data_IF_579811984759
#
_entry.id   IF_579811984759
#
_cell.length_a   1.000
_cell.length_b   1.000
_cell.length_c   1.000
_cell.angle_alpha   90.00
_cell.angle_beta   90.00
_cell.angle_gamma   90.00
#
_symmetry.space_group_name_H-M   'P 1'
#
loop_
_entity.id
_entity.type
_entity.pdbx_description
1 polymer ?
#
# COMPACT_ATOMS: atom_id res chain seq x y z
N UNK A 1 -42.56 29.59 -9.49
CA UNK A 1 -41.76 28.85 -9.64
C UNK A 1 -40.61 28.09 -8.70
N UNK A 2 -40.91 27.23 -8.37
CA UNK A 2 -40.61 26.33 -6.81
C UNK A 2 -38.90 25.35 -7.30
N UNK A 3 -38.28 26.02 -6.14
CA UNK A 3 -36.71 25.43 -5.71
C UNK A 3 -37.08 23.68 -5.34
N UNK A 4 -36.01 23.07 -6.81
CA UNK A 4 -36.28 21.37 -5.77
C UNK A 4 -35.00 21.08 -5.31
N UNK A 5 -34.90 21.14 -4.26
CA UNK A 5 -34.13 21.03 -2.84
C UNK A 5 -33.44 19.32 -2.92
N UNK A 6 -32.61 19.77 -4.25
CA UNK A 6 -31.14 18.44 -3.73
C UNK A 6 -30.90 17.89 -2.21
N UNK A 7 -31.78 16.73 -1.17
CA UNK A 7 -31.38 16.79 -0.18
C UNK A 7 -30.78 14.75 -0.33
N UNK A 8 -29.72 14.47 -0.51
CA UNK A 8 -28.97 13.68 -0.07
C UNK A 8 -29.77 12.60 1.15
N UNK A 9 -30.47 11.65 0.79
CA UNK A 9 -30.96 10.60 1.83
C UNK A 9 -30.88 9.38 1.45
N UNK A 10 -29.16 8.82 1.14
CA UNK A 10 -29.25 7.21 1.03
C UNK A 10 -28.11 6.52 1.16
N UNK A 11 -26.97 7.10 2.23
CA UNK A 11 -25.95 6.61 2.90
C UNK A 11 -26.16 6.32 4.55
N UNK A 12 -26.92 6.86 5.06
CA UNK A 12 -27.07 6.38 6.77
C UNK A 12 -27.99 5.26 6.86
N UNK A 13 -28.90 4.64 6.37
CA UNK A 13 -29.96 3.39 6.64
C UNK A 13 -28.82 1.91 6.12
N UNK A 14 -27.54 2.03 6.24
CA UNK A 14 -26.76 0.68 6.00
C UNK A 14 -26.09 0.11 7.37
N UNK A 15 -25.66 1.29 8.51
CA UNK A 15 -24.88 0.83 9.53
C UNK A 15 -25.68 0.50 10.69
N UNK A 16 -26.96 0.05 10.71
CA UNK A 16 -27.80 -0.46 12.00
C UNK A 16 -27.42 -2.05 12.56
N UNK A 17 -27.12 -2.44 11.14
CA UNK A 17 -27.04 -4.23 11.44
C UNK A 17 -25.81 -4.80 10.52
N UNK A 18 -24.53 -3.99 10.79
CA UNK A 18 -23.15 -4.76 10.41
C UNK A 18 -22.79 -5.29 11.72
N UNK A 19 -22.64 -6.40 12.08
CA UNK A 19 -21.69 -7.39 12.75
C UNK A 19 -21.02 -6.03 13.11
N UNK A 20 -20.11 -6.61 14.59
CA UNK A 20 -18.76 -5.71 15.12
C UNK A 20 -18.21 -6.51 14.13
N UNK A 21 -17.88 -7.86 13.51
CA UNK A 21 -16.15 -7.85 12.34
C UNK A 21 -16.81 -7.43 11.20
N UNK A 22 -17.94 -7.56 10.64
CA UNK A 22 -18.09 -6.71 9.62
C UNK A 22 -17.74 -5.63 9.44
N UNK A 23 -17.66 -4.18 10.86
CA UNK A 23 -17.37 -3.29 10.88
C UNK A 23 -15.80 -3.31 10.70
N UNK A 24 -15.06 -3.97 11.63
CA UNK A 24 -13.52 -4.22 11.83
C UNK A 24 -13.33 -4.45 10.12
N UNK A 25 -13.58 -5.34 9.39
CA UNK A 25 -13.18 -5.69 8.39
C UNK A 25 -13.40 -4.90 7.31
N UNK A 26 -13.92 -3.50 7.44
CA UNK A 26 -14.13 -2.67 6.71
C UNK A 26 -13.56 -1.58 6.85
N UNK A 27 -13.57 -1.40 8.05
CA UNK A 27 -12.16 -0.99 8.73
C UNK A 27 -10.82 -1.07 8.18
N UNK A 28 -10.57 -2.37 8.32
CA UNK A 28 -9.20 -2.80 7.53
C UNK A 28 -9.04 -2.74 6.54
N UNK A 29 -10.50 -2.76 5.13
CA UNK A 29 -10.04 -2.45 4.22
C UNK A 29 -9.83 -1.09 4.22
N UNK A 30 -10.67 -0.42 4.58
CA UNK A 30 -10.14 1.33 4.69
C UNK A 30 -8.86 1.96 5.09
N UNK A 31 -8.07 1.05 5.87
CA UNK A 31 -7.07 1.35 6.61
C UNK A 31 -6.00 1.27 5.04
N UNK A 32 -6.21 0.06 4.84
CA UNK A 32 -5.10 -0.64 3.70
C UNK A 32 -5.05 0.13 2.50
N UNK A 33 -6.42 0.70 2.48
CA UNK A 33 -6.63 1.90 0.81
C UNK A 33 -6.06 3.10 1.20
N UNK A 34 -6.43 3.38 2.08
CA UNK A 34 -5.55 4.89 2.82
C UNK A 34 -4.22 4.72 2.64
N UNK A 35 -3.68 3.77 2.86
CA UNK A 35 -2.05 3.08 2.68
C UNK A 35 -2.07 3.15 1.30
N UNK A 36 -2.23 2.71 0.45
CA UNK A 36 -2.24 2.78 -0.95
C UNK A 36 -2.39 3.87 -1.66
N UNK A 37 -3.45 5.17 -1.01
CA UNK A 37 -3.35 6.14 -1.36
C UNK A 37 -1.97 7.09 -2.13
N UNK A 38 -0.73 6.42 -1.07
CA UNK A 38 0.32 7.39 -1.33
C UNK A 38 0.74 6.18 -2.52
N UNK A 39 1.49 6.71 -3.64
CA UNK A 39 2.62 6.11 -4.33
C UNK A 39 3.41 4.48 -4.11
N UNK A 40 4.42 5.42 -3.18
CA UNK A 40 5.01 4.50 -2.07
C UNK A 40 4.16 3.08 -1.59
N UNK A 41 3.38 3.08 -0.88
CA UNK A 41 2.29 2.45 -0.41
C UNK A 41 1.57 1.78 -1.46
N UNK A 42 1.18 2.12 -2.41
CA UNK A 42 0.58 1.16 -3.52
C UNK A 42 1.39 0.16 -4.27
N UNK A 43 2.63 0.60 -4.16
CA UNK A 43 3.44 -0.57 -4.85
C UNK A 43 3.72 -1.05 -3.62
N UNK A 44 4.15 -1.34 -2.56
CA UNK A 44 3.69 -1.88 -0.98
C UNK A 44 2.72 -3.08 -1.48
N UNK A 45 1.43 -2.33 -1.26
CA UNK A 45 0.49 -2.90 -1.53
C UNK A 45 0.13 -3.78 -2.65
N UNK A 46 0.52 -3.41 -3.93
CA UNK A 46 0.45 -4.19 -4.81
C UNK A 46 1.42 -5.25 -4.90
N UNK A 47 2.85 -5.40 -4.58
CA UNK A 47 3.63 -6.22 -4.23
C UNK A 47 3.71 -7.36 -3.52
N UNK A 48 2.53 -6.63 -2.23
CA UNK A 48 2.11 -7.41 -1.06
C UNK A 48 1.07 -8.62 -1.54
N UNK A 49 0.04 -7.80 -2.58
CA UNK A 49 -0.99 -8.55 -2.92
C UNK A 49 -0.39 -10.15 -3.88
N UNK A 50 0.24 -9.24 -5.02
CA UNK A 50 1.00 -10.34 -5.62
C UNK A 50 1.48 -11.23 -5.08
N UNK A 51 2.21 -11.04 -4.00
CA UNK A 51 2.93 -12.20 -3.33
C UNK A 51 1.99 -13.36 -1.89
N UNK A 52 1.12 -12.35 -1.79
CA UNK A 52 0.03 -13.64 -0.65
C UNK A 52 -0.82 -14.12 -1.34
N UNK A 53 -1.26 -13.77 -2.52
CA UNK A 53 -2.58 -14.76 -3.13
C UNK A 53 -2.21 -15.23 -4.56
N UNK A 54 -0.26 -14.89 -4.78
CA UNK A 54 0.02 -15.81 -6.35
C UNK A 54 -1.04 -14.93 -7.12
N UNK A 55 -0.95 -13.65 -7.04
CA UNK A 55 -1.75 -13.57 -8.75
C UNK A 55 -0.72 -12.69 -9.00
N UNK A 56 -0.62 -12.92 -10.52
CA UNK A 56 -0.34 -11.11 -11.31
C UNK A 56 -0.75 -10.03 -11.30
N UNK A 57 -0.07 -9.33 -11.42
CA UNK A 57 -0.41 -7.39 -11.78
C UNK A 57 -1.77 -7.32 -12.95
N UNK A 58 -1.83 -8.30 -13.80
CA UNK A 58 -2.54 -8.18 -14.55
C UNK A 58 -4.03 -8.65 -13.97
N UNK A 59 -4.36 -9.49 -12.76
CA UNK A 59 -5.39 -9.57 -11.80
C UNK A 59 -5.77 -8.68 -11.03
N UNK A 60 -4.68 -7.55 -10.53
CA UNK A 60 -4.95 -6.83 -9.39
C UNK A 60 -5.18 -5.19 -10.06
N UNK A 61 -4.41 -5.39 -11.20
CA UNK A 61 -5.07 -3.97 -11.87
C UNK A 61 -6.68 -4.45 -12.76
N UNK A 62 -6.77 -5.43 -12.90
CA UNK A 62 -8.33 -5.61 -13.61
C UNK A 62 -9.35 -5.66 -12.65
N UNK A 63 -9.00 -5.67 -11.09
CA UNK A 63 -9.79 -5.53 -10.27
C UNK A 63 -9.74 -4.07 -9.56
N UNK A 64 -9.23 -3.50 -9.92
CA UNK A 64 -8.55 -1.61 -9.55
C UNK A 64 -9.73 -0.97 -10.93
N UNK A 65 -9.33 -1.53 -11.53
CA UNK A 65 -10.20 -1.32 -13.01
C UNK A 65 -11.92 -1.50 -13.01
N UNK A 66 -12.27 -2.37 -11.91
CA UNK A 66 -13.48 -2.41 -10.92
C UNK A 66 -13.89 -1.96 -10.76
N UNK A 67 -13.43 -0.78 -10.28
CA UNK A 67 -13.40 0.02 -8.96
C UNK A 67 -13.27 -0.32 -7.47
N UNK A 68 -12.43 -1.32 -7.55
CA UNK A 68 -12.44 -1.71 -6.37
C UNK A 68 -10.85 -0.84 -5.44
N UNK A 69 -11.05 -0.65 -3.98
CA UNK A 69 -9.96 -0.58 -3.44
C UNK A 69 -9.18 -1.75 -2.98
N UNK A 70 -7.86 -1.47 -2.74
CA UNK A 70 -6.80 -2.58 -2.39
C UNK A 70 -7.50 -3.37 -1.07
N UNK A 71 -8.30 -2.93 -0.67
CA UNK A 71 -8.84 -3.35 0.84
C UNK A 71 -9.61 -4.47 0.17
N UNK A 72 -10.86 -3.67 -0.15
CA UNK A 72 -11.74 -5.05 -1.28
C UNK A 72 -11.09 -5.57 -2.03
N UNK A 73 -10.26 -5.68 -2.79
CA UNK A 73 -9.25 -6.53 -3.57
C UNK A 73 -8.70 -7.58 -2.72
N UNK A 74 -7.82 -7.27 -1.45
CA UNK A 74 -7.74 -8.21 -0.56
C UNK A 74 -8.77 -9.34 0.22
N UNK A 75 -10.18 -8.46 0.10
CA UNK A 75 -11.09 -9.46 0.40
C UNK A 75 -11.47 -10.50 -0.61
N UNK A 76 -11.66 -9.70 -1.85
CA UNK A 76 -12.31 -10.25 -3.20
C UNK A 76 -11.01 -11.75 -2.93
N UNK A 77 -9.74 -11.62 -3.35
CA UNK A 77 -9.00 -12.89 -3.39
C UNK A 77 -8.50 -13.46 -2.33
N UNK A 78 -9.06 -13.06 -0.83
CA UNK A 78 -8.67 -13.74 0.43
C UNK A 78 -10.61 -15.15 0.16
N UNK A 79 -11.19 -14.61 -0.19
CA UNK A 79 -12.45 -15.24 -0.41
C UNK A 79 -12.31 -16.12 -1.48
N UNK A 80 -12.26 -15.81 -2.62
CA UNK A 80 -11.73 -16.32 -4.07
C UNK A 80 -10.68 -17.62 -3.53
N UNK A 81 -9.86 -17.41 -2.57
CA UNK A 81 -8.52 -18.10 -2.42
C UNK A 81 -9.29 -19.39 -1.72
N UNK A 82 -10.36 -18.96 -0.94
CA UNK A 82 -11.51 -19.82 0.07
C UNK A 82 -12.43 -21.01 -1.12
N UNK A 83 -12.52 -20.48 -2.17
CA UNK A 83 -13.53 -21.20 -3.34
C UNK A 83 -12.82 -22.45 -4.26
N UNK A 84 -13.82 -23.21 -4.39
CA UNK A 84 -13.13 -24.84 -5.19
C UNK A 84 -12.53 -24.12 -6.34
N UNK A 85 -11.43 -24.42 -6.44
CA UNK A 85 -10.73 -23.74 -7.77
C UNK A 85 -10.07 -22.77 -7.00
N UNK A 86 -9.83 -22.08 -6.88
CA UNK A 86 -8.81 -21.06 -5.74
C UNK A 86 -9.27 -19.72 -6.52
N UNK A 87 -8.44 -18.53 -6.89
CA UNK A 87 -8.77 -17.75 -7.72
C UNK A 87 -8.38 -17.37 -8.99
N UNK A 88 -9.60 -17.97 -9.33
CA UNK A 88 -9.97 -17.86 -10.77
C UNK A 88 -11.22 -17.06 -11.02
N UNK A 89 -11.23 -16.24 -12.54
CA UNK A 89 -12.29 -15.10 -13.18
C UNK A 89 -13.52 -15.27 -12.68
N UNK A 90 -14.15 -16.56 -13.02
CA UNK A 90 -15.38 -16.91 -12.27
C UNK A 90 -15.64 -16.56 -11.01
N UNK A 91 -14.21 -17.03 -9.99
CA UNK A 91 -14.52 -16.96 -8.84
C UNK A 91 -14.88 -15.90 -8.08
N UNK A 92 -13.94 -14.92 -8.90
CA UNK A 92 -13.47 -12.99 -8.45
C UNK A 92 -15.37 -12.57 -8.95
N UNK A 93 -15.50 -13.53 -10.31
CA UNK A 93 -16.81 -12.47 -10.46
C UNK A 93 -18.04 -12.60 -9.51
N UNK A 94 -18.11 -14.17 -9.49
CA UNK A 94 -19.16 -14.50 -8.35
C UNK A 94 -19.18 -13.68 -7.18
N UNK A 95 -18.08 -13.69 -6.48
CA UNK A 95 -17.74 -12.55 -5.49
C UNK A 95 -18.54 -11.07 -5.86
N UNK A 96 -17.98 -10.38 -7.15
CA UNK A 96 -17.91 -9.35 -7.52
C UNK A 96 -19.88 -9.01 -7.53
N UNK A 97 -20.18 -10.44 -8.44
CA UNK A 97 -21.88 -9.84 -8.72
C UNK A 97 -23.06 -9.82 -7.20
N UNK A 98 -21.99 -10.50 -5.94
CA UNK A 98 -22.67 -10.91 -5.00
C UNK A 98 -22.59 -9.18 -4.28
N UNK A 99 -21.49 -8.70 -4.74
CA UNK A 99 -21.24 -7.33 -3.41
C UNK A 99 -21.61 -5.98 -4.65
N UNK A 100 -21.55 -5.71 -5.72
CA UNK A 100 -22.39 -5.49 -7.00
C UNK A 100 -23.99 -5.48 -7.26
N UNK A 101 -24.39 -6.62 -7.40
CA UNK A 101 -25.45 -6.82 -8.47
C UNK A 101 -26.20 -6.57 -7.01
N UNK A 102 -27.80 -6.41 -7.42
CA UNK A 102 -29.21 -6.47 -6.60
C UNK A 102 -29.62 -7.95 -6.10
N UNK A 103 -29.88 -7.85 -4.72
CA UNK A 103 -29.47 -7.70 -3.51
C UNK A 103 -28.27 -7.44 -3.63
N UNK A 104 -27.30 -5.97 -3.14
CA UNK A 104 -26.07 -5.86 -2.64
C UNK A 104 -26.40 -6.27 -1.41
N UNK A 105 -24.85 -7.51 -1.35
CA UNK A 105 -24.96 -8.07 -0.09
C UNK A 105 -23.66 -7.72 0.44
N UNK A 106 -23.63 -7.24 1.59
CA UNK A 106 -22.54 -7.00 2.86
C UNK A 106 -21.24 -8.17 2.79
N UNK A 107 -19.82 -7.56 2.75
CA UNK A 107 -18.87 -9.10 3.28
C UNK A 107 -19.19 -10.28 3.85
N UNK A 108 -20.27 -10.00 5.25
CA UNK A 108 -20.37 -10.66 5.92
C UNK A 108 -21.44 -11.88 5.54
N UNK A 109 -22.26 -11.41 4.47
CA UNK A 109 -23.36 -12.58 4.02
C UNK A 109 -22.50 -13.13 2.86
N UNK A 110 -21.34 -12.53 2.39
CA UNK A 110 -20.86 -13.44 0.96
C UNK A 110 -19.79 -14.02 1.89
N UNK A 111 -19.23 -13.91 2.91
CA UNK A 111 -18.35 -14.36 3.86
C UNK A 111 -18.98 -15.70 3.97
N UNK A 112 -20.10 -15.77 4.66
CA UNK A 112 -21.23 -16.49 4.78
C UNK A 112 -21.22 -17.62 3.92
N UNK A 113 -21.63 -17.10 3.11
CA UNK A 113 -22.59 -18.11 1.74
C UNK A 113 -21.42 -18.75 1.09
N UNK A 114 -20.17 -18.06 0.99
CA UNK A 114 -18.89 -19.08 0.89
C UNK A 114 -17.72 -20.02 2.38
N UNK A 115 -18.82 -19.85 3.37
CA UNK A 115 -18.34 -20.67 4.54
C UNK A 115 -16.99 -20.04 4.85
N UNK A 116 -16.68 -18.87 4.66
CA UNK A 116 -15.63 -18.09 5.67
C UNK A 116 -15.78 -17.26 6.06
N UNK A 117 -15.34 -17.54 7.61
CA UNK A 117 -15.73 -16.61 8.69
C UNK A 117 -14.49 -15.28 8.35
N UNK A 118 -15.27 -13.92 8.65
CA UNK A 118 -15.25 -12.91 8.79
C UNK A 118 -14.02 -12.19 9.63
N UNK A 119 -13.30 -13.11 10.24
CA UNK A 119 -12.24 -12.90 11.26
C UNK A 119 -10.87 -13.54 10.26
N UNK A 120 -11.23 -14.30 9.51
CA UNK A 120 -10.12 -14.88 8.86
C UNK A 120 -9.37 -13.99 7.99
N UNK A 121 -10.39 -13.33 7.26
CA UNK A 121 -10.92 -12.07 6.11
C UNK A 121 -10.16 -10.74 7.07
N UNK A 122 -10.38 -10.11 8.13
CA UNK A 122 -10.12 -9.18 8.93
C UNK A 122 -8.16 -9.33 8.62
N UNK A 123 -7.90 -10.96 9.43
CA UNK A 123 -6.97 -11.21 9.86
C UNK A 123 -5.83 -11.05 7.88
N UNK A 124 -6.37 -11.57 7.26
CA UNK A 124 -5.67 -11.85 5.39
C UNK A 124 -5.45 -10.12 5.17
N UNK A 125 -6.40 -9.36 5.63
CA UNK A 125 -6.03 -8.26 5.05
C UNK A 125 -4.94 -7.01 6.10
N UNK A 126 -5.73 -7.11 7.66
CA UNK A 126 -4.61 -7.24 8.59
C UNK A 126 -2.87 -7.02 7.88
N UNK A 127 -2.77 -8.63 7.54
CA UNK A 127 -1.65 -9.07 7.23
C UNK A 127 -1.22 -8.37 6.09
N UNK A 128 -1.89 -8.28 5.51
CA UNK A 128 -1.22 -7.56 3.71
C UNK A 128 -0.90 -6.01 4.15
N UNK A 129 -1.77 -5.00 5.37
CA UNK A 129 -1.38 -3.63 5.37
C UNK A 129 -0.28 -3.89 6.72
N UNK A 130 -0.17 -5.04 7.58
CA UNK A 130 0.90 -4.56 8.16
C UNK A 130 2.67 -5.24 7.56
N UNK A 131 2.26 -6.29 5.99
CA UNK A 131 3.62 -6.60 5.42
C UNK A 131 3.89 -5.52 4.88
N UNK A 132 2.92 -4.81 4.04
CA UNK A 132 3.29 -3.07 3.70
C UNK A 132 3.79 -2.27 4.29
N UNK A 133 3.33 -1.64 5.07
CA UNK A 133 3.85 -1.09 6.19
C UNK A 133 5.39 -1.37 6.67
N UNK A 134 5.96 -2.60 6.60
CA UNK A 134 6.94 -2.94 6.75
C UNK A 134 8.21 -3.49 5.80
N UNK A 135 7.55 -3.17 4.96
CA UNK A 135 8.18 -2.83 3.03
C UNK A 135 8.47 -1.19 2.71
N UNK A 136 7.47 -0.63 3.01
CA UNK A 136 8.03 0.77 2.75
C UNK A 136 8.81 1.35 3.56
N UNK A 137 8.58 1.23 5.43
CA UNK A 137 9.58 1.61 6.08
C UNK A 137 11.43 1.15 5.94
N UNK A 138 10.99 -0.64 5.49
CA UNK A 138 12.55 -0.52 4.63
C UNK A 138 13.28 -0.35 3.62
N UNK A 139 12.19 0.40 2.76
CA UNK A 139 12.77 0.62 1.17
C UNK A 139 13.27 2.70 1.90
N UNK A 140 12.86 3.15 2.84
CA UNK A 140 12.97 4.07 3.21
C UNK A 140 14.12 4.33 3.85
N UNK A 141 14.23 3.33 5.19
CA UNK A 141 15.74 3.27 5.64
C UNK A 141 16.76 2.89 4.32
N UNK A 142 16.38 2.25 3.69
CA UNK A 142 17.35 1.92 2.60
C UNK A 142 17.95 3.26 1.40
N UNK A 143 16.95 4.05 1.50
CA UNK A 143 17.13 5.37 1.16
C UNK A 143 17.77 6.19 1.52
N UNK A 144 17.73 6.32 2.87
CA UNK A 144 18.18 7.02 3.79
C UNK A 144 19.81 6.71 3.84
N UNK A 145 19.72 5.56 4.09
CA UNK A 145 21.17 5.14 4.06
C UNK A 145 22.06 5.09 2.84
N UNK A 146 21.27 5.31 1.52
CA UNK A 146 22.41 5.40 -0.07
C UNK A 146 22.30 6.79 0.00
N UNK A 147 21.52 7.85 0.26
CA UNK A 147 21.66 9.24 0.25
C UNK A 147 22.89 10.02 1.36
N UNK A 148 23.16 8.94 2.20
CA UNK A 148 24.49 9.54 3.38
C UNK A 148 25.91 9.22 2.75
N UNK A 149 25.59 7.69 2.38
CA UNK A 149 26.68 7.10 1.43
C UNK A 149 26.91 7.71 0.68
N UNK A 150 25.82 8.39 -0.37
CA UNK A 150 25.86 9.31 -1.82
C UNK A 150 26.51 10.74 -1.33
N UNK A 151 26.18 11.19 -0.28
CA UNK A 151 26.74 12.68 0.61
C UNK A 151 27.65 12.45 0.97
N UNK A 152 28.65 12.01 1.61
CA UNK A 152 30.09 11.41 1.92
C UNK A 152 30.69 11.00 0.99
N UNK A 153 30.67 10.18 -0.46
CA UNK A 153 30.97 9.96 -1.24
C UNK A 153 31.39 11.49 -2.73
N UNK A 154 30.04 12.39 -2.17
CA UNK A 154 29.79 13.69 -3.35
C UNK A 154 30.71 15.10 -2.58
N UNK A 155 31.73 14.89 -1.35
CA UNK A 155 32.42 16.05 -1.35
C UNK A 155 33.61 15.82 -1.11
N UNK A 156 34.24 16.27 -2.65
CA UNK A 156 35.28 16.79 -2.99
C UNK A 156 36.04 17.07 -1.83
N UNK A 157 37.26 16.02 -1.45
CA UNK A 157 38.24 16.84 -0.26
C UNK A 157 39.04 17.82 -1.24
N UNK A 158 38.52 18.76 0.28
CA UNK A 158 39.03 20.49 0.03
C UNK A 158 40.30 20.37 -0.13
N UNK A 159 41.09 20.24 -1.24
CA UNK A 159 42.15 20.49 -1.26
C UNK A 159 42.38 21.82 -1.38
N UNK A 160 42.50 22.67 -0.08
CA UNK A 160 43.18 23.92 0.45
C UNK A 160 44.08 23.65 1.34
N UNK A 161 45.39 23.77 0.69
CA UNK A 161 46.22 24.74 0.83
C UNK A 161 47.77 25.19 0.06
N UNK A 162 47.30 26.37 -0.47
CA UNK A 162 48.58 26.80 -1.48
C UNK A 162 49.15 27.89 -0.28
N UNK A 163 50.32 27.20 1.00
CA UNK A 163 50.56 28.61 1.48
C UNK A 163 52.00 28.50 0.34
N UNK A 164 51.99 30.09 0.30
CA UNK A 164 52.93 30.52 -0.37
C UNK A 164 53.84 30.82 0.44
N UNK A 165 55.61 30.23 0.10
CA UNK A 165 56.97 31.05 -0.16
C UNK A 165 57.42 31.29 1.41
N UNK A 166 58.39 30.82 1.69
CA UNK A 166 59.17 31.62 2.43
C UNK A 166 60.82 31.33 1.92
N UNK A 167 61.07 32.35 1.70
CA UNK A 167 62.34 32.98 0.92
C UNK A 167 63.26 32.94 1.86
N UNK A 168 63.91 31.73 1.91
CA UNK A 168 65.18 31.68 2.78
C UNK A 168 66.71 32.26 1.88
N UNK A 169 66.60 33.55 2.69
CA UNK A 169 67.84 34.58 1.84
C UNK A 169 68.87 34.22 3.42
N UNK A 170 69.36 33.32 2.58
CA UNK A 170 70.82 33.11 3.37
C UNK A 170 72.17 34.20 2.94
N UNK A 171 71.83 35.01 3.52
CA UNK A 171 73.38 36.35 3.45
C UNK A 171 74.08 35.77 4.70
N UNK A 172 75.38 35.10 4.13
CA UNK A 172 76.25 34.98 5.20
C UNK A 172 77.90 34.59 4.31
N UNK A 173 78.22 35.03 3.86
CA UNK A 173 79.72 35.49 3.82
C UNK A 173 80.42 34.75 3.10
N UNK A 174 81.35 34.89 2.08
CA UNK A 174 82.58 35.33 2.44
C UNK A 174 83.71 35.99 1.35
N UNK A 175 84.26 37.17 2.63
CA UNK A 175 85.33 37.85 1.41
C UNK A 175 86.78 37.07 1.23
N UNK A 176 87.32 37.05 0.42
CA UNK A 176 88.84 37.42 0.27
C UNK A 176 89.27 37.49 -1.16
#
# INVERSE_FOLDING_TARGET
MGVLAFCAASYAAAAEGLSKDEQKLEQSSSDLDKRAAAPEGQKAVESRLKSEYKVDDARVQGLRGQRLGYGEISIVLALAEKMPGGITDANVQSIMSQRQGPPVMGWGRIAAKHNVKLGKLIGKVKGVDAAARKQEKAENKGREKKAERAEKAGRPEKAERPERVERHENRGGSRK
#
